data_IF_908414533777
#
_entry.id   IF_908414533777
#
_cell.length_a   1.000
_cell.length_b   1.000
_cell.length_c   1.000
_cell.angle_alpha   90.00
_cell.angle_beta   90.00
_cell.angle_gamma   90.00
#
_symmetry.space_group_name_H-M   'P 1'
#
loop_
_entity.id
_entity.type
_entity.pdbx_description
1 polymer ?
#
# COMPACT_ATOMS: atom_id res chain seq x y z
N UNK A 1 -9.60 17.40 25.72
CA UNK A 1 -9.00 16.13 25.33
C UNK A 1 -9.81 15.33 25.51
N UNK A 2 -10.11 14.94 23.78
CA UNK A 2 -11.54 13.77 24.10
C UNK A 2 -10.91 12.42 24.35
N UNK A 3 -11.20 11.36 24.79
CA UNK A 3 -10.34 10.37 25.18
C UNK A 3 -10.68 8.99 23.47
N UNK A 4 -10.32 7.88 24.15
CA UNK A 4 -10.18 6.63 23.07
C UNK A 4 -12.17 6.42 22.61
N UNK A 5 -12.29 6.12 21.62
CA UNK A 5 -13.05 5.77 20.91
C UNK A 5 -14.15 4.20 21.74
N UNK A 6 -15.37 4.60 22.47
CA UNK A 6 -16.17 3.42 22.92
C UNK A 6 -17.61 3.93 22.63
N UNK A 7 -18.13 3.45 22.33
CA UNK A 7 -19.44 3.75 21.51
C UNK A 7 -19.87 2.80 20.19
N UNK A 8 -21.29 3.19 20.12
CA UNK A 8 -21.77 2.79 18.75
C UNK A 8 -21.57 3.36 17.80
N UNK A 9 -20.88 2.69 16.40
CA UNK A 9 -20.31 3.17 15.10
C UNK A 9 -20.42 1.84 14.02
N UNK A 10 -19.89 2.40 12.97
CA UNK A 10 -19.94 2.00 11.86
C UNK A 10 -18.90 0.85 12.29
N UNK A 11 -18.99 -0.95 11.61
CA UNK A 11 -18.48 -1.73 11.30
C UNK A 11 -17.97 -2.03 9.98
N UNK A 12 -16.53 -1.43 9.93
CA UNK A 12 -16.14 -1.57 8.29
C UNK A 12 -15.08 -2.86 8.35
N UNK A 13 -15.44 -4.09 7.55
CA UNK A 13 -14.87 -4.94 6.96
C UNK A 13 -13.38 -4.43 6.26
N UNK A 14 -12.43 -4.80 5.99
CA UNK A 14 -11.63 -4.72 4.87
C UNK A 14 -10.53 -5.85 4.75
N UNK A 15 -10.18 -6.80 4.02
CA UNK A 15 -9.87 -7.88 3.63
C UNK A 15 -8.92 -7.91 2.50
N UNK A 16 -8.11 -8.46 2.83
CA UNK A 16 -6.71 -8.46 1.62
C UNK A 16 -6.28 -9.84 1.71
N UNK A 17 -6.50 -10.62 0.55
CA UNK A 17 -6.41 -12.38 0.35
C UNK A 17 -5.43 -12.80 -0.96
N UNK A 18 -4.71 -13.89 -1.04
CA UNK A 18 -4.77 -14.21 -2.29
C UNK A 18 -6.12 -15.63 -2.28
N UNK A 19 -6.96 -15.55 -3.31
CA UNK A 19 -7.71 -16.60 -3.79
C UNK A 19 -7.57 -18.03 -3.40
N UNK A 20 -8.15 -18.57 -2.37
CA UNK A 20 -7.73 -20.35 -2.08
C UNK A 20 -6.74 -20.29 -1.05
N UNK A 21 -5.99 -18.86 -0.40
CA UNK A 21 -5.01 -19.17 0.74
C UNK A 21 -5.60 -18.08 1.65
N UNK A 22 -4.33 -18.31 2.92
CA UNK A 22 -4.78 -17.26 4.03
C UNK A 22 -4.49 -15.90 3.50
N UNK A 23 -5.48 -15.12 4.12
CA UNK A 23 -5.30 -13.56 3.92
C UNK A 23 -5.79 -13.02 5.81
N UNK A 24 -5.14 -11.61 5.63
CA UNK A 24 -5.68 -10.65 6.50
C UNK A 24 -7.40 -10.46 6.38
N UNK A 25 -8.08 -10.62 7.61
CA UNK A 25 -8.98 -9.72 7.34
C UNK A 25 -8.99 -8.93 8.99
N UNK A 26 -9.13 -7.46 8.57
CA UNK A 26 -9.67 -6.12 9.02
C UNK A 26 -11.02 -5.99 9.46
N UNK A 27 -11.28 -6.16 10.58
CA UNK A 27 -12.47 -5.55 11.02
C UNK A 27 -12.64 -4.33 12.07
N UNK A 28 -13.11 -3.42 11.93
CA UNK A 28 -13.12 -2.16 12.75
C UNK A 28 -14.06 -1.46 13.07
N UNK A 29 -14.63 -0.97 14.32
CA UNK A 29 -15.78 -0.06 14.94
C UNK A 29 -15.25 1.77 14.43
N UNK A 30 -15.94 2.18 13.72
CA UNK A 30 -15.44 3.41 13.12
C UNK A 30 -16.52 4.25 13.85
N UNK A 31 -16.15 5.54 14.23
CA UNK A 31 -17.28 6.63 15.40
C UNK A 31 -18.19 7.12 14.13
N UNK A 32 -19.04 7.21 14.53
CA UNK A 32 -19.77 8.37 13.49
C UNK A 32 -19.75 9.72 13.23
N UNK A 33 -20.76 10.49 12.73
CA UNK A 33 -20.80 11.80 12.46
C UNK A 33 -19.31 12.27 12.65
N UNK A 34 -18.23 11.88 11.29
CA UNK A 34 -17.02 12.32 11.33
C UNK A 34 -17.01 13.28 9.38
N UNK A 35 -16.45 14.23 10.05
CA UNK A 35 -16.24 14.89 8.40
C UNK A 35 -15.62 13.99 7.08
N UNK A 36 -15.56 14.05 5.95
CA UNK A 36 -15.64 13.92 4.82
C UNK A 36 -13.88 13.45 4.81
N UNK A 37 -12.93 14.24 5.04
CA UNK A 37 -11.58 14.50 5.54
C UNK A 37 -11.34 13.22 5.89
N UNK A 38 -11.98 12.84 7.92
CA UNK A 38 -11.88 12.28 8.39
C UNK A 38 -11.87 10.73 7.92
N UNK A 39 -13.20 10.33 7.26
CA UNK A 39 -13.37 9.50 6.65
C UNK A 39 -12.19 9.09 5.53
N UNK A 40 -12.09 9.60 4.94
CA UNK A 40 -10.59 9.50 3.97
C UNK A 40 -9.45 9.30 4.23
N UNK A 41 -8.99 9.71 5.51
CA UNK A 41 -7.84 9.21 6.46
C UNK A 41 -7.85 8.12 6.91
N UNK A 42 -9.32 7.72 7.59
CA UNK A 42 -9.67 6.21 8.10
C UNK A 42 -9.40 5.75 7.10
N UNK A 43 -10.57 5.61 6.25
CA UNK A 43 -9.82 4.37 4.89
C UNK A 43 -8.80 4.05 4.38
N UNK A 44 -7.86 5.09 4.87
CA UNK A 44 -6.64 5.27 3.79
C UNK A 44 -5.70 4.37 4.95
N UNK A 45 -5.86 4.74 6.28
CA UNK A 45 -5.04 3.96 7.31
C UNK A 45 -5.92 2.74 7.90
N UNK A 46 -7.18 1.99 7.33
CA UNK A 46 -7.71 0.83 7.62
C UNK A 46 -6.88 -0.14 6.71
N UNK A 47 -6.36 0.40 5.45
CA UNK A 47 -6.20 -0.02 4.39
C UNK A 47 -5.28 -0.57 4.21
N UNK A 48 -3.88 0.84 4.76
CA UNK A 48 -2.43 0.39 4.92
C UNK A 48 -2.52 -0.37 6.19
N UNK A 49 -2.86 -0.52 7.08
CA UNK A 49 -2.89 -1.49 8.49
C UNK A 49 -3.01 -2.73 7.78
N UNK A 50 -4.36 -3.34 7.25
CA UNK A 50 -4.51 -4.72 6.56
C UNK A 50 -3.73 -5.40 5.40
N UNK A 51 -3.25 -3.78 4.71
CA UNK A 51 -2.14 -4.85 3.73
C UNK A 51 -0.17 -4.71 3.98
N UNK A 52 -0.23 -4.31 5.38
CA UNK A 52 1.43 -4.43 6.09
C UNK A 52 1.10 -5.88 7.02
N UNK A 53 -0.01 -6.02 7.81
CA UNK A 53 -0.38 -7.15 8.16
C UNK A 53 -0.17 -8.63 7.44
N UNK A 54 -1.25 -7.97 6.04
CA UNK A 54 -0.70 -9.19 5.27
C UNK A 54 -0.02 -9.52 4.38
N UNK A 55 1.21 -8.65 4.59
CA UNK A 55 2.90 -8.17 4.00
C UNK A 55 3.44 -9.22 4.67
N UNK A 56 3.51 -9.61 5.98
CA UNK A 56 3.89 -10.03 7.34
C UNK A 56 3.20 -11.73 7.15
N UNK A 57 2.48 -11.82 6.64
CA UNK A 57 1.56 -13.22 6.68
C UNK A 57 2.57 -13.36 5.44
N UNK A 58 2.85 -12.86 4.26
CA UNK A 58 3.47 -13.17 3.37
C UNK A 58 4.88 -13.75 3.26
N UNK A 59 5.39 -12.53 4.08
CA UNK A 59 7.06 -12.86 4.21
C UNK A 59 7.01 -13.77 4.97
N UNK A 60 6.16 -14.56 6.04
CA UNK A 60 6.69 -15.49 7.40
C UNK A 60 6.08 -16.98 6.37
N UNK A 61 4.97 -16.99 5.41
CA UNK A 61 4.70 -18.13 4.50
C UNK A 61 5.73 -18.20 3.08
N UNK A 62 6.95 -17.16 2.74
CA UNK A 62 7.87 -17.21 2.24
C UNK A 62 8.65 -18.13 3.01
N UNK A 63 9.39 -17.11 4.44
CA UNK A 63 10.22 -18.11 5.24
C UNK A 63 10.08 -19.81 5.58
N UNK A 64 8.94 -20.17 5.40
CA UNK A 64 8.60 -21.18 5.93
C UNK A 64 8.93 -22.13 4.65
N UNK A 65 8.78 -21.80 3.19
CA UNK A 65 9.14 -22.49 2.15
C UNK A 65 7.92 -22.49 1.48
N UNK A 66 6.36 -22.24 1.84
CA UNK A 66 4.86 -22.52 1.66
C UNK A 66 4.78 -21.49 0.68
N UNK A 67 5.17 -20.22 0.35
CA UNK A 67 5.00 -19.77 -0.68
C UNK A 67 5.80 -19.45 -1.47
N UNK A 68 5.23 -19.00 -3.29
CA UNK A 68 6.05 -18.95 -4.01
C UNK A 68 6.91 -17.43 -4.50
N UNK A 69 7.26 -17.07 -3.54
CA UNK A 69 8.14 -15.83 -3.73
C UNK A 69 7.66 -14.92 -4.27
N UNK A 70 6.29 -14.66 -4.11
CA UNK A 70 5.37 -13.70 -5.16
C UNK A 70 5.64 -12.35 -4.18
N UNK A 71 6.30 -12.73 -2.56
CA UNK A 71 6.70 -11.67 -1.52
C UNK A 71 5.98 -10.20 -1.99
N UNK A 72 4.73 -9.70 -0.92
CA UNK A 72 4.38 -8.57 -1.13
C UNK A 72 5.18 -7.24 -1.95
N UNK A 73 4.90 -7.01 -3.22
CA UNK A 73 5.33 -6.06 -3.42
C UNK A 73 4.57 -4.59 -3.03
N UNK A 74 5.88 -3.82 -3.25
CA UNK A 74 5.92 -2.21 -2.47
C UNK A 74 4.91 -1.44 -3.68
N UNK A 75 5.24 -2.10 -4.75
CA UNK A 75 4.10 -1.44 -6.06
C UNK A 75 2.70 -1.82 -5.76
N UNK A 76 2.38 -3.10 -5.23
CA UNK A 76 0.73 -3.69 -4.93
C UNK A 76 0.34 -2.94 -4.24
N UNK A 77 1.12 -1.91 -3.13
CA UNK A 77 0.74 -1.21 -1.97
C UNK A 77 0.15 0.06 -2.99
N UNK A 78 1.34 0.20 -3.62
CA UNK A 78 1.37 2.09 -4.61
C UNK A 78 0.02 1.45 -5.55
N UNK A 79 -0.13 0.80 -6.05
CA UNK A 79 -1.64 0.62 -7.04
C UNK A 79 -2.78 0.67 -5.91
N UNK A 80 -2.77 0.03 -5.02
CA UNK A 80 -4.15 -0.27 -4.00
C UNK A 80 -3.80 1.17 -3.60
N UNK A 81 -3.03 1.87 -2.96
CA UNK A 81 -3.84 3.85 -2.59
C UNK A 81 -4.23 4.15 -3.66
N UNK A 82 -2.87 4.17 -5.13
CA UNK A 82 -3.77 4.81 -6.07
C UNK A 82 -5.33 4.94 -6.69
N UNK A 83 -5.75 3.16 -6.69
CA UNK A 83 -6.90 2.87 -6.95
C UNK A 83 -8.00 3.47 -5.59
N UNK A 84 -7.97 3.65 -4.18
CA UNK A 84 -8.32 4.22 -3.13
C UNK A 84 -8.82 5.38 -3.23
N UNK A 85 -7.84 6.38 -3.68
CA UNK A 85 -7.91 7.33 -4.19
C UNK A 85 -8.87 7.94 -5.10
N UNK A 86 -8.60 7.54 -6.19
CA UNK A 86 -9.58 7.29 -7.36
C UNK A 86 -11.02 7.17 -6.66
N UNK A 87 -11.20 6.09 -5.94
CA UNK A 87 -12.71 5.77 -5.18
C UNK A 87 -12.99 6.65 -4.49
N UNK A 88 -12.59 7.28 -3.94
CA UNK A 88 -12.21 8.36 -2.96
C UNK A 88 -12.60 9.99 -3.80
N UNK A 89 -11.91 9.84 -5.13
CA UNK A 89 -12.63 10.85 -6.12
C UNK A 89 -11.05 12.27 -5.39
N UNK A 90 -10.09 11.79 -5.30
CA UNK A 90 -9.20 12.74 -4.50
C UNK A 90 -8.22 13.15 -6.26
N UNK A 91 -8.47 11.50 -6.67
CA UNK A 91 -7.64 11.83 -8.51
C UNK A 91 -8.31 11.17 -9.25
N UNK A 92 -8.28 11.96 -10.45
CA UNK A 92 -8.79 10.95 -11.83
C UNK A 92 -8.04 9.78 -12.04
N UNK A 93 -7.86 8.79 -12.74
CA UNK A 93 -7.42 7.56 -13.36
C UNK A 93 -6.43 8.52 -13.98
N UNK A 94 -7.22 9.40 -15.13
CA UNK A 94 -5.98 10.37 -16.26
C UNK A 94 -4.95 11.42 -15.45
N UNK A 95 -4.95 11.98 -14.31
CA UNK A 95 -4.29 12.41 -13.59
C UNK A 95 -3.33 11.58 -13.17
N UNK A 96 -3.16 10.47 -12.36
CA UNK A 96 -2.81 9.50 -12.14
C UNK A 96 -1.42 8.97 -12.86
N UNK A 97 -2.08 8.67 -14.25
CA UNK A 97 -1.57 7.82 -15.02
C UNK A 97 -0.34 8.82 -15.66
N UNK A 98 -0.83 10.32 -15.92
CA UNK A 98 -0.43 11.22 -16.31
C UNK A 98 1.17 11.54 -15.26
N UNK A 99 0.47 11.37 -14.09
CA UNK A 99 1.81 11.93 -13.15
C UNK A 99 2.68 10.55 -12.45
N UNK A 100 2.30 9.61 -12.82
CA UNK A 100 2.85 8.47 -12.56
C UNK A 100 4.01 7.88 -13.56
N UNK A 101 4.55 8.30 -14.59
CA UNK A 101 5.07 8.23 -15.51
C UNK A 101 5.30 6.93 -16.47
N UNK A 102 4.48 6.12 -17.35
CA UNK A 102 4.65 4.51 -17.67
C UNK A 102 6.28 4.49 -18.01
N UNK A 103 6.44 3.47 -17.68
CA UNK A 103 7.68 2.99 -18.45
C UNK A 103 7.74 2.11 -19.19
N UNK A 104 8.71 1.36 -19.60
CA UNK A 104 8.68 -0.27 -20.49
C UNK A 104 8.48 -0.77 -19.64
N UNK A 105 7.72 -2.22 -20.46
CA UNK A 105 7.96 -3.91 -19.63
C UNK A 105 9.30 -4.29 -18.85
N UNK A 106 10.39 -4.14 -19.96
CA UNK A 106 11.50 -4.00 -19.31
C UNK A 106 11.86 -3.33 -18.40
N UNK A 107 11.91 -2.48 -17.96
CA UNK A 107 12.25 -1.61 -17.05
C UNK A 107 11.37 -2.04 -15.83
N UNK A 108 9.62 -2.15 -15.59
CA UNK A 108 8.92 -2.89 -14.95
C UNK A 108 8.95 -3.95 -14.16
N UNK A 109 9.44 -5.00 -15.38
CA UNK A 109 10.50 -6.48 -14.78
C UNK A 109 11.33 -6.00 -14.59
N UNK A 110 12.29 -5.27 -14.39
CA UNK A 110 13.55 -5.27 -13.47
C UNK A 110 13.39 -4.64 -12.09
N UNK A 111 12.78 -3.55 -12.24
CA UNK A 111 12.27 -2.94 -10.85
C UNK A 111 11.83 -4.12 -10.10
N UNK A 112 10.62 -4.95 -10.71
CA UNK A 112 10.06 -6.05 -9.87
C UNK A 112 11.13 -7.16 -9.42
N UNK A 113 12.45 -7.43 -10.17
CA UNK A 113 13.23 -8.78 -9.79
C UNK A 113 14.21 -8.17 -9.01
N UNK A 114 14.56 -6.87 -8.86
CA UNK A 114 15.41 -6.54 -7.37
C UNK A 114 14.86 -5.36 -6.77
N UNK A 115 13.81 -6.24 -5.79
CA UNK A 115 13.45 -5.59 -4.72
C UNK A 115 13.81 -4.69 -3.87
N UNK A 116 14.72 -4.58 -3.60
CA UNK A 116 15.39 -3.93 -2.60
C UNK A 116 15.10 -3.01 -2.01
N UNK A 117 14.66 -2.15 -2.48
CA UNK A 117 13.49 -1.13 -2.48
C UNK A 117 12.17 -0.55 -2.24
N UNK A 118 11.60 -1.32 -1.61
CA UNK A 118 9.96 -1.38 -0.84
C UNK A 118 9.60 -1.76 0.55
N UNK A 119 8.90 -0.37 0.86
CA UNK A 119 8.36 -0.43 2.20
C UNK A 119 9.24 -0.12 3.24
N UNK A 120 8.92 0.81 4.59
CA UNK A 120 9.49 0.67 5.48
C UNK A 120 8.63 0.12 6.50
N UNK A 121 8.90 -0.90 7.60
CA UNK A 121 8.69 -0.96 8.32
C UNK A 121 6.99 -0.52 9.40
N UNK A 122 6.82 0.92 8.85
CA UNK A 122 6.16 1.27 9.37
C UNK A 122 4.60 2.31 8.67
N UNK A 123 3.56 1.64 8.68
CA UNK A 123 2.87 1.81 7.88
C UNK A 123 2.10 3.47 7.47
N UNK A 124 2.44 4.50 8.67
CA UNK A 124 2.42 5.62 8.22
C UNK A 124 3.34 6.43 7.90
N UNK A 125 4.44 5.74 7.39
CA UNK A 125 5.69 6.58 6.53
C UNK A 125 5.76 5.22 4.96
N UNK A 126 4.77 4.88 4.30
CA UNK A 126 5.29 4.11 3.23
C UNK A 126 6.13 4.77 2.36
N UNK A 127 7.07 4.23 2.15
CA UNK A 127 8.06 4.32 1.08
C UNK A 127 7.15 4.51 -0.62
N UNK A 128 7.12 5.53 -1.25
CA UNK A 128 6.18 5.37 -2.91
C UNK A 128 6.86 5.71 -3.69
N UNK A 129 8.32 4.88 -3.50
CA UNK A 129 9.59 5.47 -4.88
C UNK A 129 10.11 4.31 -4.74
N UNK A 130 10.28 3.82 -5.94
CA UNK A 130 12.03 2.97 -6.55
C UNK A 130 12.73 3.79 -6.60
N UNK A 131 13.77 3.81 -6.30
CA UNK A 131 15.30 4.24 -6.47
C UNK A 131 15.30 4.07 -7.99
N UNK A 132 15.76 4.75 -9.27
CA UNK A 132 15.84 3.99 -10.12
C UNK A 132 17.11 4.38 -10.91
N UNK A 133 18.28 5.29 -9.99
CA UNK A 133 19.46 5.72 -10.48
C UNK A 133 20.51 4.77 -10.86
N UNK A 134 20.25 3.59 -11.55
CA UNK A 134 20.57 2.69 -12.26
C UNK A 134 21.28 3.68 -13.69
N UNK A 135 22.17 3.66 -14.26
CA UNK A 135 23.01 4.55 -15.11
C UNK A 135 22.53 3.33 -16.69
N UNK A 136 22.11 3.81 -17.06
CA UNK A 136 21.72 3.25 -18.98
C UNK A 136 23.36 3.09 -19.01
N UNK A 137 23.38 1.60 -19.76
CA UNK A 137 24.48 1.20 -20.38
C UNK A 137 24.70 -0.35 -20.78
N UNK A 138 25.75 -1.16 -20.92
CA UNK A 138 25.99 -2.12 -21.37
C UNK A 138 27.02 -2.69 -20.41
N UNK A 139 27.16 -3.38 -19.15
CA UNK A 139 28.00 -4.11 -18.17
C UNK A 139 28.94 -4.42 -18.95
N UNK A 140 30.06 -4.88 -18.65
CA UNK A 140 31.32 -5.52 -19.00
C UNK A 140 31.26 -6.39 -19.60
N UNK A 141 30.27 -7.31 -19.44
CA UNK A 141 30.26 -8.73 -19.91
C UNK A 141 28.63 -8.72 -20.94
N UNK A 142 28.78 -7.25 -21.37
CA UNK A 142 27.39 -7.44 -22.38
C UNK A 142 26.57 -7.37 -22.58
N UNK A 143 26.00 -7.83 -21.50
CA UNK A 143 24.97 -7.28 -20.57
C UNK A 143 24.18 -6.01 -20.90
N UNK A 144 22.54 -5.59 -20.95
CA UNK A 144 22.14 -4.32 -20.71
C UNK A 144 22.15 -4.24 -19.65
N UNK A 145 22.52 -3.18 -19.10
CA UNK A 145 21.97 -1.80 -17.97
C UNK A 145 20.45 -1.74 -18.39
N UNK A 146 20.03 -1.45 -17.65
CA UNK A 146 18.64 -1.12 -16.85
C UNK A 146 18.93 0.45 -17.44
N UNK A 147 18.21 1.42 -18.10
CA UNK A 147 17.88 2.48 -18.27
C UNK A 147 17.25 3.14 -17.25
N UNK A 148 17.85 4.38 -16.77
CA UNK A 148 16.75 4.86 -16.11
C UNK A 148 15.42 5.62 -17.33
N UNK A 149 14.87 5.10 -17.45
CA UNK A 149 13.62 5.51 -17.83
C UNK A 149 12.65 7.25 -17.13
N UNK A 150 13.13 7.19 -16.25
CA UNK A 150 12.73 8.43 -14.84
C UNK A 150 13.94 9.30 -14.94
N UNK A 151 14.71 9.11 -15.75
CA UNK A 151 15.92 10.60 -15.73
C UNK A 151 15.24 11.82 -16.13
N UNK A 152 15.57 12.83 -14.99
CA UNK A 152 15.11 13.98 -15.57
C UNK A 152 13.37 14.25 -14.86
N UNK A 153 13.11 13.26 -14.37
CA UNK A 153 11.54 13.11 -13.61
C UNK A 153 12.02 13.52 -12.30
N UNK A 154 11.15 14.29 -11.81
CA UNK A 154 11.24 14.77 -10.05
C UNK A 154 11.34 13.42 -8.95
N UNK A 155 12.23 13.23 -8.56
CA UNK A 155 12.19 11.91 -7.82
C UNK A 155 11.82 11.99 -6.38
N UNK A 156 10.50 12.16 -6.61
CA UNK A 156 9.25 12.79 -5.54
C UNK A 156 8.40 12.15 -5.68
N UNK A 157 7.55 11.81 -5.04
CA UNK A 157 6.01 10.91 -5.62
C UNK A 157 4.93 12.36 -5.95
N UNK A 158 3.83 11.84 -6.62
CA UNK A 158 3.09 12.69 -7.16
C UNK A 158 2.26 13.23 -5.78
N UNK A 159 2.06 14.71 -6.08
CA UNK A 159 1.50 15.57 -4.70
C UNK A 159 0.40 15.10 -3.96
N UNK A 160 -0.75 14.18 -4.96
CA UNK A 160 -2.34 13.56 -4.88
C UNK A 160 -1.88 12.53 -4.00
N UNK A 161 -0.68 11.80 -3.62
CA UNK A 161 -0.61 10.28 -3.41
C UNK A 161 -0.01 11.33 -1.23
N UNK A 162 0.09 12.34 -1.66
CA UNK A 162 0.47 13.02 0.20
C UNK A 162 -0.13 13.89 0.47
N UNK A 163 -1.45 14.23 -0.52
CA UNK A 163 -2.43 15.12 0.24
C UNK A 163 -3.27 14.56 1.45
N UNK A 164 -3.49 13.32 1.10
CA UNK A 164 -4.30 12.48 2.10
C UNK A 164 -3.32 11.51 3.10
N UNK A 165 -3.06 11.65 4.31
CA UNK A 165 -2.53 11.60 4.86
C UNK A 165 -2.84 10.23 6.02
N UNK A 166 -2.37 8.83 6.45
CA UNK A 166 -2.89 7.91 7.04
C UNK A 166 -2.90 9.00 8.76
N UNK A 167 -3.83 8.26 9.64
CA UNK A 167 -3.72 8.75 10.80
C UNK A 167 -2.75 7.71 11.66
N UNK A 168 -1.94 8.49 12.30
CA UNK A 168 -0.72 8.45 13.46
C UNK A 168 -1.92 7.06 14.26
N UNK A 169 -0.64 5.92 14.83
CA UNK A 169 -1.65 5.45 15.68
C UNK A 169 -2.65 6.14 16.96
N UNK A 170 -2.01 7.01 17.63
CA UNK A 170 -2.69 8.01 18.40
C UNK A 170 -4.09 8.82 17.79
N UNK A 171 -3.69 9.09 16.45
CA UNK A 171 -5.17 9.85 16.15
C UNK A 171 -5.80 8.64 16.13
N UNK A 172 -5.85 7.52 15.01
CA UNK A 172 -6.46 6.53 15.20
C UNK A 172 -7.34 6.58 15.93
N UNK A 173 -7.08 6.14 17.56
CA UNK A 173 -7.37 5.81 18.69
C UNK A 173 -9.03 6.47 18.92
N UNK A 174 -8.89 7.86 18.69
CA UNK A 174 -10.49 8.81 18.27
C UNK A 174 -10.93 8.58 17.25
N UNK A 175 -11.03 8.06 16.76
CA UNK A 175 -11.60 7.91 15.58
C UNK A 175 -12.12 6.20 15.31
N UNK A 176 -11.79 5.15 15.42
CA UNK A 176 -11.82 3.69 15.14
C UNK A 176 -10.93 2.87 15.81
N UNK A 177 -11.20 1.58 16.35
CA UNK A 177 -11.24 0.46 17.04
C UNK A 177 -10.72 -0.60 16.17
N UNK A 178 -9.85 -1.65 16.88
CA UNK A 178 -9.99 -2.78 15.45
C UNK A 178 -10.69 -3.49 16.42
N UNK A 179 -11.93 -4.47 16.15
CA UNK A 179 -12.86 -5.04 16.93
C UNK A 179 -12.00 -6.69 16.67
N UNK A 180 -11.94 -7.50 15.60
CA UNK A 180 -11.33 -8.58 16.04
C UNK A 180 -10.34 -8.74 14.55
N UNK A 181 -9.51 -8.01 13.98
CA UNK A 181 -8.58 -8.34 12.70
C UNK A 181 -7.83 -9.50 13.36
N UNK A 182 -7.51 -10.30 12.33
CA UNK A 182 -6.71 -11.46 12.56
C UNK A 182 -6.70 -12.28 11.12
N UNK A 183 -5.80 -13.26 11.24
CA UNK A 183 -5.50 -14.24 9.86
C UNK A 183 -6.80 -15.12 9.58
N UNK A 184 -7.15 -15.70 8.27
CA UNK A 184 -8.34 -16.56 8.17
C UNK A 184 -8.09 -17.17 6.89
N UNK A 185 -8.66 -17.91 6.21
CA UNK A 185 -9.13 -18.43 4.98
C UNK A 185 -10.02 -18.07 4.78
N UNK A 186 -10.75 -18.12 3.03
CA UNK A 186 -11.32 -16.89 2.28
C UNK A 186 -12.59 -17.61 3.19
N UNK A 187 -13.37 -16.41 3.73
CA UNK A 187 -15.13 -16.67 4.10
C UNK A 187 -15.64 -17.34 3.13
N UNK A 188 -16.49 -18.08 2.39
CA UNK A 188 -17.34 -18.70 2.12
C UNK A 188 -18.52 -17.58 1.65
N UNK A 189 -18.96 -16.61 0.16
CA UNK A 189 -19.74 -16.20 0.01
C UNK A 189 -21.33 -16.48 0.65
#
# INVERSE_FOLDING_TARGET
MQGPFFGQGYIVNYTQQVPGRLGFHGRYLVRPGLSDHIKKRIALTIMLRVSFAFEDLQLFADWLGVASGSGYAADDLTANVIGLLIAMGEVTLEEALSACHEVSRDAALHLWDNRDRGLHDQYDQPILHSDTRTPCGTNTDGSTMMCDECSGQPKAPPSFLTRIRPLSNDEARRYFVGSTSNYGLPSRP
#
